data_IF_603145038933
#
_entry.id   IF_603145038933
#
_cell.length_a   1.000
_cell.length_b   1.000
_cell.length_c   1.000
_cell.angle_alpha   90.00
_cell.angle_beta   90.00
_cell.angle_gamma   90.00
#
_symmetry.space_group_name_H-M   'P 1'
#
loop_
_entity.id
_entity.type
_entity.pdbx_description
1 polymer ?
#
# COMPACT_ATOMS: atom_id res chain seq x y z
N UNK A 1 -19.02 17.21 2.54
CA UNK A 1 -17.99 16.41 2.24
C UNK A 1 -17.35 17.22 0.94
N UNK A 2 -16.17 17.18 1.02
CA UNK A 2 -15.51 17.95 -0.01
C UNK A 2 -15.47 17.50 -1.58
N UNK A 3 -15.74 17.45 -2.78
CA UNK A 3 -15.61 17.09 -3.76
C UNK A 3 -14.43 17.30 -4.28
N UNK A 4 -13.45 16.13 -4.89
CA UNK A 4 -12.50 16.22 -5.89
C UNK A 4 -13.04 16.08 -7.36
N UNK A 5 -12.86 16.66 -8.17
CA UNK A 5 -13.09 16.77 -9.35
C UNK A 5 -12.80 15.45 -10.07
N UNK A 6 -11.05 14.97 -10.06
CA UNK A 6 -10.65 13.97 -9.68
C UNK A 6 -10.07 13.42 -8.51
N UNK A 7 -10.00 12.49 -7.90
CA UNK A 7 -9.42 11.56 -7.03
C UNK A 7 -8.25 11.06 -7.26
N UNK A 8 -7.57 10.73 -6.55
CA UNK A 8 -5.98 10.15 -6.66
C UNK A 8 -5.69 8.54 -5.72
N UNK A 9 -4.74 8.04 -6.12
CA UNK A 9 -4.54 6.83 -5.54
C UNK A 9 -3.04 7.04 -4.85
N UNK A 10 -3.64 6.50 -3.49
CA UNK A 10 -2.08 6.48 -2.56
C UNK A 10 -1.94 5.03 -2.10
N UNK A 11 -0.58 4.53 -3.47
CA UNK A 11 -0.43 3.00 -3.17
C UNK A 11 0.83 2.90 -2.18
N UNK A 12 0.28 2.49 -0.88
CA UNK A 12 1.24 1.95 -0.19
C UNK A 12 2.04 -0.06 -0.41
N UNK A 13 3.49 0.51 -0.53
CA UNK A 13 4.15 -0.86 -0.74
C UNK A 13 5.08 -0.78 0.19
N UNK A 14 5.74 -2.12 0.81
CA UNK A 14 6.72 -2.69 1.57
C UNK A 14 6.23 -3.87 2.39
N UNK A 15 7.44 -4.22 2.58
CA UNK A 15 7.08 -5.59 3.31
C UNK A 15 5.72 -6.16 3.96
N UNK A 16 6.08 -7.32 4.84
CA UNK A 16 4.94 -7.68 5.57
C UNK A 16 6.01 -7.45 7.17
N UNK A 17 5.00 -6.59 8.23
CA UNK A 17 5.44 -6.13 9.55
C UNK A 17 6.10 -4.31 9.03
N UNK A 18 5.86 -3.55 7.48
CA UNK A 18 6.38 -2.50 7.60
C UNK A 18 5.46 -1.67 8.02
N UNK A 19 4.60 -1.58 8.58
CA UNK A 19 3.48 -0.67 8.77
C UNK A 19 2.59 0.13 8.16
N UNK A 20 2.27 -1.02 6.75
CA UNK A 20 1.16 -0.12 5.93
C UNK A 20 -0.11 0.02 6.10
N UNK A 21 -0.47 -1.00 6.94
CA UNK A 21 -2.12 -0.70 7.61
C UNK A 21 -2.39 0.01 8.20
N UNK A 22 -1.45 0.37 8.91
CA UNK A 22 -1.35 1.67 10.32
C UNK A 22 -1.14 2.75 9.61
N UNK A 23 -0.81 3.14 8.59
CA UNK A 23 -0.62 4.37 7.73
C UNK A 23 -2.02 4.42 6.76
N UNK A 24 -2.85 3.31 6.07
CA UNK A 24 -3.53 3.49 5.59
C UNK A 24 -4.77 4.06 5.99
N UNK A 25 -4.97 3.67 7.61
CA UNK A 25 -6.10 3.98 8.97
C UNK A 25 -6.04 4.90 8.72
N UNK A 26 -4.50 5.69 9.19
CA UNK A 26 -4.59 6.97 9.99
C UNK A 26 -4.60 8.13 8.76
N UNK A 27 -4.06 7.96 7.78
CA UNK A 27 -4.35 8.69 6.45
C UNK A 27 -6.07 8.64 6.23
N UNK A 28 -6.44 7.34 6.51
CA UNK A 28 -7.77 7.33 6.11
C UNK A 28 -8.61 7.98 7.07
N UNK A 29 -8.55 8.73 8.54
CA UNK A 29 -9.36 9.02 8.74
C UNK A 29 -9.01 10.59 9.04
N UNK A 30 -7.53 10.94 8.66
CA UNK A 30 -7.25 12.45 8.76
C UNK A 30 -7.83 13.05 7.26
N UNK A 31 -7.98 11.97 6.29
CA UNK A 31 -8.04 12.79 4.53
C UNK A 31 -10.17 12.85 5.07
N UNK A 32 -10.93 11.96 5.54
CA UNK A 32 -12.32 11.94 6.14
C UNK A 32 -12.24 13.05 7.04
N UNK A 33 -11.61 13.12 8.21
CA UNK A 33 -11.60 14.44 8.88
C UNK A 33 -11.38 15.43 8.03
N UNK A 34 -10.70 15.92 6.79
CA UNK A 34 -10.31 16.78 6.03
C UNK A 34 -11.77 17.28 5.09
N UNK A 35 -13.08 16.41 4.72
CA UNK A 35 -13.63 16.17 4.52
C UNK A 35 -14.25 15.86 3.32
N UNK A 36 -12.92 14.96 3.23
CA UNK A 36 -12.73 14.15 1.65
C UNK A 36 -13.73 12.84 1.46
N UNK A 37 -14.05 12.06 0.67
CA UNK A 37 -13.98 10.98 0.36
C UNK A 37 -13.00 9.87 0.44
N UNK A 38 -12.80 8.63 0.81
CA UNK A 38 -11.64 7.61 1.05
C UNK A 38 -12.22 6.35 1.08
N UNK A 39 -11.58 5.59 0.72
CA UNK A 39 -11.87 4.37 0.44
C UNK A 39 -10.41 3.39 0.73
N UNK A 40 -10.05 2.50 1.53
CA UNK A 40 -9.26 1.47 1.59
C UNK A 40 -9.03 0.33 1.00
N UNK A 41 -8.10 -0.29 -0.02
CA UNK A 41 -8.59 -1.38 -0.88
C UNK A 41 -6.83 -2.30 -0.32
N UNK A 42 -7.57 -2.87 0.85
CA UNK A 42 -6.22 -3.87 1.40
C UNK A 42 -6.79 -5.23 1.08
N UNK A 43 -5.54 -5.60 0.31
CA UNK A 43 -5.20 -6.59 -0.54
C UNK A 43 -5.57 -7.84 -0.22
N UNK A 44 -5.18 -8.21 1.29
CA UNK A 44 -5.26 -9.42 1.89
C UNK A 44 -6.93 -9.68 2.04
N UNK A 45 -7.41 -8.35 2.69
CA UNK A 45 -9.29 -8.26 2.67
C UNK A 45 -9.52 -8.44 1.53
N UNK A 46 -9.66 -8.55 0.61
CA UNK A 46 -9.72 -8.03 -1.08
C UNK A 46 -9.98 -9.69 -1.51
N UNK A 47 -8.39 -10.44 -1.57
CA UNK A 47 -8.02 -11.43 -1.72
C UNK A 47 -9.18 -12.45 -1.18
N UNK A 48 -9.22 -11.92 0.11
CA UNK A 48 -10.34 -13.13 0.97
C UNK A 48 -11.46 -13.73 0.86
N UNK A 49 -11.82 -12.24 0.31
CA UNK A 49 -13.56 -11.88 0.02
C UNK A 49 -13.82 -12.46 -0.89
N UNK A 50 -12.72 -11.84 -2.27
CA UNK A 50 -13.14 -12.24 -3.67
C UNK A 50 -12.68 -13.55 -4.45
N UNK A 51 -11.64 -13.92 -3.04
CA UNK A 51 -11.08 -15.18 -4.06
C UNK A 51 -10.08 -16.19 -3.11
N UNK A 52 -10.85 -16.39 -2.05
CA UNK A 52 -10.44 -17.67 -1.32
C UNK A 52 -9.84 -18.60 -1.52
N UNK A 53 -9.97 -19.12 -2.50
CA UNK A 53 -9.44 -20.30 -3.19
C UNK A 53 -8.12 -19.89 -4.24
N UNK A 54 -7.75 -18.64 -4.57
CA UNK A 54 -6.96 -17.98 -5.80
C UNK A 54 -5.46 -18.50 -6.16
N UNK A 55 -4.95 -18.95 -4.10
CA UNK A 55 -3.91 -19.83 -4.26
C UNK A 55 -2.44 -18.56 -3.91
N UNK A 56 -1.71 -18.71 -4.45
CA UNK A 56 -0.51 -18.06 -4.36
C UNK A 56 0.61 -17.75 -5.33
N UNK A 57 -0.02 -18.03 -6.61
CA UNK A 57 0.95 -18.28 -7.99
C UNK A 57 1.32 -16.96 -8.35
N UNK A 58 2.22 -17.19 -9.09
CA UNK A 58 2.68 -15.52 -10.19
C UNK A 58 1.31 -15.40 -10.78
N UNK A 59 0.54 -15.92 -11.72
CA UNK A 59 -0.66 -15.42 -12.13
C UNK A 59 -1.77 -14.87 -11.14
N UNK A 60 -1.66 -16.39 -10.36
CA UNK A 60 -2.76 -15.43 -8.82
C UNK A 60 -2.43 -14.11 -8.59
N UNK A 61 -1.26 -14.10 -8.08
CA UNK A 61 -0.86 -12.08 -7.84
C UNK A 61 -1.10 -11.62 -8.59
N UNK A 62 -0.76 -11.82 -10.15
CA UNK A 62 -1.22 -10.85 -11.37
C UNK A 62 -2.29 -10.38 -11.64
N UNK A 63 -3.17 -11.80 -11.33
CA UNK A 63 -5.00 -11.20 -11.48
C UNK A 63 -5.03 -10.17 -10.31
N UNK A 64 -4.94 -10.65 -9.21
CA UNK A 64 -5.26 -9.87 -8.03
C UNK A 64 -4.86 -8.41 -7.84
N UNK A 65 -3.84 -8.24 -8.47
CA UNK A 65 -3.18 -7.00 -8.68
C UNK A 65 -4.01 -6.25 -9.75
N UNK A 66 -4.39 -6.77 -11.14
CA UNK A 66 -5.20 -6.14 -11.64
C UNK A 66 -6.13 -5.54 -11.43
N UNK A 67 -6.91 -6.33 -10.44
CA UNK A 67 -8.38 -6.31 -10.18
C UNK A 67 -7.97 -5.15 -8.72
N UNK A 68 -7.23 -5.23 -8.08
CA UNK A 68 -7.22 -3.71 -6.83
C UNK A 68 -6.76 -2.52 -7.97
N UNK A 69 -6.28 -2.46 -8.86
CA UNK A 69 -5.91 -1.56 -9.78
C UNK A 69 -6.61 -0.76 -11.08
N UNK A 70 -7.78 -2.24 -11.28
CA UNK A 70 -9.08 -1.52 -11.44
C UNK A 70 -9.96 -0.69 -10.65
N UNK A 71 -9.94 -1.43 -9.47
CA UNK A 71 -11.26 -0.85 -8.42
C UNK A 71 -10.88 0.79 -8.16
N UNK A 72 -9.08 0.80 -7.75
CA UNK A 72 -8.49 2.12 -7.54
C UNK A 72 -8.86 2.83 -8.26
N UNK A 73 -8.51 2.63 -9.84
CA UNK A 73 -8.92 3.79 -10.84
C UNK A 73 -10.54 4.07 -11.07
N UNK A 74 -11.30 2.82 -10.34
CA UNK A 74 -12.54 3.43 -10.70
C UNK A 74 -12.77 4.12 -9.51
N UNK A 75 -12.65 4.72 -8.64
CA UNK A 75 -12.65 5.37 -7.46
C UNK A 75 -12.05 6.73 -7.69
N UNK A 76 -11.30 6.60 -7.78
CA UNK A 76 -10.19 8.14 -8.14
C UNK A 76 -10.52 8.70 -9.57
N UNK A 77 -11.29 8.47 -10.43
CA UNK A 77 -12.00 8.47 -11.63
C UNK A 77 -13.29 9.21 -11.15
N UNK A 78 -13.89 9.29 -9.86
CA UNK A 78 -14.98 9.53 -9.29
C UNK A 78 -14.76 10.09 -8.38
N UNK A 79 -13.27 11.09 -8.54
CA UNK A 79 -13.45 11.99 -7.01
C UNK A 79 -13.37 11.03 -5.71
N UNK A 80 -12.59 9.93 -6.02
CA UNK A 80 -12.27 9.28 -3.83
C UNK A 80 -11.24 8.72 -3.87
N UNK A 81 -10.42 9.29 -3.20
CA UNK A 81 -9.24 8.94 -2.54
C UNK A 81 -9.24 7.43 -2.40
N UNK A 82 -8.23 6.78 -3.27
CA UNK A 82 -7.83 5.55 -2.97
C UNK A 82 -7.06 5.17 -1.96
N UNK A 83 -6.63 4.52 -1.10
CA UNK A 83 -5.64 3.82 -0.34
C UNK A 83 -5.23 2.61 -0.44
N UNK A 84 -4.56 2.58 -1.42
CA UNK A 84 -4.21 0.65 -1.73
C UNK A 84 -2.82 0.85 -0.81
N UNK A 85 -3.18 -0.85 -0.57
CA UNK A 85 -2.07 -1.43 0.88
C UNK A 85 -1.66 -2.70 0.42
N UNK A 86 -0.76 -2.93 -0.33
CA UNK A 86 -0.75 -4.16 -0.83
C UNK A 86 1.03 -3.97 -0.88
N UNK A 87 1.53 -5.68 -0.49
CA UNK A 87 2.85 -5.49 -0.55
C UNK A 87 3.45 -5.66 -1.85
N UNK A 88 3.04 -5.43 -3.13
CA UNK A 88 3.51 -5.22 -4.25
C UNK A 88 4.97 -5.43 -4.50
N UNK A 89 5.59 -6.50 -4.35
CA UNK A 89 6.72 -6.86 -4.40
C UNK A 89 7.29 -6.40 -5.38
N UNK A 90 7.11 -6.54 -7.15
CA UNK A 90 7.61 -6.67 -8.15
C UNK A 90 7.64 -4.95 -8.47
N UNK A 91 8.29 -4.14 -8.82
CA UNK A 91 8.58 -2.73 -9.75
C UNK A 91 7.38 -2.73 -10.61
N UNK A 92 7.76 -3.51 -11.85
CA UNK A 92 6.75 -3.39 -12.69
C UNK A 92 5.31 -3.89 -12.60
N UNK A 93 4.73 -4.18 -11.31
CA UNK A 93 3.26 -4.04 -11.30
C UNK A 93 2.94 -2.56 -10.61
N UNK A 94 3.66 -2.00 -9.85
CA UNK A 94 3.90 -0.33 -9.34
C UNK A 94 3.84 0.00 -10.53
N UNK A 95 4.85 0.10 -11.37
CA UNK A 95 5.11 0.80 -12.11
C UNK A 95 3.66 0.53 -13.19
N UNK A 96 2.83 -0.42 -13.56
CA UNK A 96 2.06 -0.77 -14.52
C UNK A 96 0.40 0.20 -13.61
N UNK A 97 0.44 -0.26 -12.48
CA UNK A 97 -0.24 0.51 -11.18
C UNK A 97 -0.40 2.38 -11.60
N UNK A 98 0.74 2.73 -11.42
CA UNK A 98 0.98 4.33 -11.59
C UNK A 98 0.29 4.27 -12.92
N UNK A 99 1.12 3.91 -14.19
CA UNK A 99 0.57 3.94 -15.68
C UNK A 99 -0.98 4.15 -15.86
N UNK A 100 -1.76 2.91 -15.29
CA UNK A 100 -3.44 2.58 -14.98
C UNK A 100 -4.17 3.84 -14.78
N UNK A 101 -3.47 3.62 -13.61
CA UNK A 101 -4.28 4.43 -12.62
C UNK A 101 -4.73 6.66 -12.77
N UNK A 102 -2.70 7.14 -13.57
CA UNK A 102 -2.80 8.53 -13.58
C UNK A 102 -2.34 9.06 -12.27
N UNK A 103 -3.60 9.49 -11.60
CA UNK A 103 -2.93 10.53 -10.45
C UNK A 103 -2.98 9.74 -9.63
N UNK A 104 -1.62 9.23 -9.14
CA UNK A 104 -0.98 8.24 -8.08
C UNK A 104 0.33 8.69 -7.24
N UNK A 105 -0.05 8.24 -5.95
CA UNK A 105 1.09 8.61 -5.10
C UNK A 105 1.66 7.36 -4.52
N UNK A 106 3.27 6.99 -5.26
CA UNK A 106 3.76 5.63 -4.40
C UNK A 106 4.29 6.04 -3.32
N UNK A 107 3.91 5.09 -2.16
CA UNK A 107 4.41 5.31 -1.06
C UNK A 107 4.94 4.05 0.06
N UNK A 108 6.58 4.05 -0.38
CA UNK A 108 7.65 2.95 0.30
C UNK A 108 8.04 3.17 1.54
N UNK A 109 6.71 2.11 2.16
CA UNK A 109 6.73 2.02 3.83
C UNK A 109 7.96 1.13 4.44
N UNK A 110 9.37 1.91 4.78
CA UNK A 110 10.21 0.86 5.13
C UNK A 110 10.01 0.36 6.64
N UNK A 111 11.12 -0.36 6.84
CA UNK A 111 10.78 -0.40 7.89
C UNK A 111 12.28 -1.97 8.16
N UNK A 112 13.60 -1.50 9.15
CA UNK A 112 14.46 -2.94 8.71
C UNK A 112 14.04 -3.97 9.34
N UNK A 113 14.60 -5.01 8.16
CA UNK A 113 14.09 -6.53 8.88
C UNK A 113 13.94 -6.94 10.13
N UNK A 114 15.08 -6.47 10.96
CA UNK A 114 14.62 -6.85 12.21
C UNK A 114 13.85 -6.03 13.39
N UNK A 115 13.39 -4.99 12.85
CA UNK A 115 12.07 -4.85 13.26
C UNK A 115 11.07 -4.67 12.88
N UNK A 116 10.74 -5.43 11.25
CA UNK A 116 9.84 -6.04 11.21
C UNK A 116 9.55 -7.77 11.51
N UNK A 117 10.79 -8.27 12.21
CA UNK A 117 11.08 -9.32 12.74
C UNK A 117 10.48 -9.37 13.80
N UNK A 118 10.14 -8.20 14.88
CA UNK A 118 10.02 -8.45 16.16
C UNK A 118 9.13 -7.81 16.30
N UNK A 119 8.19 -7.05 15.24
CA UNK A 119 6.61 -6.30 15.29
C UNK A 119 6.29 -7.93 14.75
N UNK A 120 6.41 -8.63 14.23
CA UNK A 120 5.64 -10.06 13.54
C UNK A 120 4.37 -10.21 13.51
N UNK A 121 3.36 -8.94 13.28
CA UNK A 121 1.74 -8.96 13.85
C UNK A 121 0.72 -9.97 12.81
N UNK A 122 1.41 -10.90 12.01
CA UNK A 122 0.74 -12.22 11.09
C UNK A 122 1.54 -13.26 11.94
N UNK A 123 2.47 -13.36 12.84
CA UNK A 123 3.38 -14.38 13.03
C UNK A 123 4.50 -15.10 11.82
N UNK A 124 3.98 -14.27 10.49
CA UNK A 124 4.47 -14.59 9.52
C UNK A 124 6.05 -15.29 9.02
N UNK A 125 7.19 -13.88 10.29
CA UNK A 125 8.47 -14.01 9.89
C UNK A 125 8.70 -15.31 10.66
N UNK A 126 8.45 -15.29 12.22
CA UNK A 126 8.26 -16.47 13.32
C UNK A 126 8.01 -17.93 12.69
N UNK A 127 7.43 -18.24 11.41
CA UNK A 127 7.26 -19.50 10.63
C UNK A 127 7.95 -19.45 9.64
N UNK A 128 8.63 -18.38 9.06
CA UNK A 128 9.74 -18.46 8.07
C UNK A 128 10.59 -18.83 8.80
N UNK A 129 11.33 -18.35 10.11
CA UNK A 129 12.56 -18.86 10.61
C UNK A 129 12.30 -20.51 11.02
N UNK A 130 11.53 -21.01 11.55
CA UNK A 130 10.86 -22.36 11.86
C UNK A 130 11.17 -22.97 10.35
N UNK A 131 11.17 -22.88 8.96
CA UNK A 131 11.17 -23.13 7.70
C UNK A 131 10.04 -23.67 6.98
N UNK A 132 8.93 -23.64 8.39
CA UNK A 132 7.47 -23.55 7.80
C UNK A 132 6.71 -22.95 6.54
N UNK A 133 7.39 -21.69 6.25
CA UNK A 133 6.95 -20.62 4.94
C UNK A 133 8.13 -20.02 4.49
N UNK A 134 8.36 -20.51 3.32
CA UNK A 134 9.32 -20.13 1.88
C UNK A 134 9.38 -18.80 1.36
N UNK A 135 9.82 -18.41 1.02
CA UNK A 135 10.18 -16.97 0.15
C UNK A 135 9.08 -15.83 0.49
N UNK A 136 9.36 -15.97 1.50
CA UNK A 136 8.61 -14.74 2.39
C UNK A 136 9.08 -13.75 2.45
N UNK A 137 7.75 -12.72 1.44
CA UNK A 137 8.52 -11.15 0.82
C UNK A 137 9.47 -10.39 1.74
N UNK A 138 10.41 -10.53 1.44
CA UNK A 138 11.31 -9.32 1.97
C UNK A 138 11.97 -9.66 3.04
N UNK A 139 11.96 -10.96 3.47
CA UNK A 139 12.87 -12.08 4.19
C UNK A 139 14.07 -12.71 3.05
N UNK A 140 13.21 -14.02 2.81
CA UNK A 140 13.98 -14.95 2.05
C UNK A 140 13.36 -14.76 0.48
N UNK A 141 12.13 -14.40 0.24
CA UNK A 141 11.63 -13.95 -0.99
C UNK A 141 11.81 -12.17 -1.43
N UNK A 142 11.41 -12.48 -3.05
CA UNK A 142 11.63 -11.40 -3.42
C UNK A 142 11.34 -10.17 -2.81
N UNK A 143 11.71 -8.92 -2.73
CA UNK A 143 10.97 -7.25 -2.39
C UNK A 143 12.05 -6.45 -3.77
N UNK A 144 11.33 -5.99 -4.66
CA UNK A 144 12.43 -4.92 -5.09
C UNK A 144 11.85 -3.97 -4.61
N UNK A 145 12.41 -3.27 -3.62
CA UNK A 145 11.99 -1.60 -3.42
C UNK A 145 11.94 -0.34 -4.27
N UNK A 146 11.21 0.26 -4.11
CA UNK A 146 10.78 1.47 -4.95
C UNK A 146 12.20 2.29 -5.32
N UNK A 147 12.27 2.61 -6.54
CA UNK A 147 13.81 3.37 -6.77
C UNK A 147 13.79 4.79 -6.92
N UNK A 148 12.12 4.96 -7.29
CA UNK A 148 11.96 6.77 -7.46
C UNK A 148 10.28 6.75 -6.38
N UNK A 149 9.90 6.33 -5.28
CA UNK A 149 8.68 6.75 -4.59
C UNK A 149 8.38 8.08 -4.63
N UNK A 150 7.16 8.75 -4.74
CA UNK A 150 7.04 9.95 -4.57
C UNK A 150 7.12 10.59 -2.63
N UNK A 151 7.04 9.26 -1.94
CA UNK A 151 7.30 9.22 -0.54
C UNK A 151 7.80 8.13 -0.13
N UNK A 152 8.84 8.25 1.01
CA UNK A 152 9.50 7.10 1.59
C UNK A 152 9.23 7.66 3.05
N UNK A 153 9.01 6.56 3.93
CA UNK A 153 8.39 6.71 5.17
C UNK A 153 9.16 5.71 6.16
N UNK A 154 9.98 6.08 6.82
CA UNK A 154 10.68 5.23 7.64
C UNK A 154 9.60 4.74 8.92
N UNK A 155 9.16 3.89 9.07
CA UNK A 155 8.28 3.37 10.26
C UNK A 155 8.77 2.93 11.39
N UNK A 156 10.30 2.63 11.08
CA UNK A 156 11.22 2.85 12.52
C UNK A 156 11.62 3.92 13.18
N UNK A 157 11.20 4.82 12.67
CA UNK A 157 12.23 6.19 12.65
C UNK A 157 11.04 7.44 12.97
N UNK A 158 9.87 7.45 12.06
CA UNK A 158 8.73 8.26 12.35
C UNK A 158 7.40 7.76 12.98
N UNK A 159 6.63 8.60 13.56
CA UNK A 159 5.87 8.48 14.49
C UNK A 159 4.32 8.13 12.98
N UNK A 160 3.36 7.86 13.73
CA UNK A 160 2.57 7.98 12.61
C UNK A 160 1.74 8.92 12.18
N UNK A 161 2.13 9.96 12.80
CA UNK A 161 1.46 11.42 12.48
C UNK A 161 2.16 12.05 11.79
N UNK A 162 3.28 11.53 11.60
CA UNK A 162 4.31 12.29 10.55
C UNK A 162 4.52 11.42 9.73
N UNK A 163 4.19 10.37 9.77
CA UNK A 163 4.25 8.90 8.00
C UNK A 163 2.65 10.47 7.36
N UNK A 164 1.88 9.89 8.13
CA UNK A 164 0.44 10.71 7.42
C UNK A 164 0.85 12.64 7.11
N UNK A 165 1.51 13.13 7.29
CA UNK A 165 1.53 14.38 7.21
C UNK A 165 2.98 14.79 5.90
N UNK A 166 3.91 13.58 5.66
CA UNK A 166 4.38 13.74 4.79
C UNK A 166 3.38 13.02 3.43
N UNK A 167 2.56 12.19 3.72
CA UNK A 167 1.59 12.03 2.88
C UNK A 167 1.01 12.55 2.25
N UNK A 168 0.39 13.25 2.77
CA UNK A 168 -0.81 14.88 2.73
C UNK A 168 0.45 16.12 1.94
N UNK A 169 1.33 16.03 2.07
CA UNK A 169 2.87 16.92 1.91
C UNK A 169 2.64 16.94 0.16
N UNK A 170 2.79 15.80 0.31
CA UNK A 170 3.43 15.40 -1.25
C UNK A 170 1.84 15.43 -1.73
N UNK A 171 0.80 14.89 -1.63
CA UNK A 171 -0.26 15.50 -2.07
C UNK A 171 -0.80 16.66 -2.73
N UNK A 172 -0.71 17.84 -1.80
CA UNK A 172 -0.52 18.80 -1.67
C UNK A 172 0.50 19.67 -2.86
N UNK A 173 1.79 18.62 -3.15
CA UNK A 173 2.95 19.58 -3.65
C UNK A 173 2.50 19.11 -5.19
N UNK A 174 1.87 18.04 -5.44
CA UNK A 174 1.33 17.28 -6.83
C UNK A 174 0.28 17.86 -7.06
N UNK A 175 -0.62 19.05 -6.58
CA UNK A 175 -1.64 19.60 -6.76
C UNK A 175 -2.81 18.41 -6.77
N UNK A 176 -3.01 17.16 -6.32
CA UNK A 176 -4.00 16.71 -5.76
C UNK A 176 -4.98 16.76 -4.66
N UNK A 177 -4.10 17.90 -3.68
CA UNK A 177 -4.85 18.20 -2.36
C UNK A 177 -4.83 20.09 -2.74
N UNK A 178 -5.72 20.52 -2.10
CA UNK A 178 -5.20 21.91 -2.31
C UNK A 178 -5.13 22.36 -0.74
#
# INVERSE_FOLDING_TARGET
>A
MKNLENGFTIWLTGPSGAGKTTLAVKLAKKLREMGYRVEILDGDTIRKTLYPDLGFSKEAREMHNRVVIHMAKLLSRNGVIAIVSLISPYRAVREYARKEIGDFIEVYVYAPLEVRIQRDPKGLYAKALRGEIKGLTGYDGVYEEPENPEVRVDSSKMTPEEEVEAVIAKARELGYLP
#
